data_IF_397961595795
#
_entry.id   IF_397961595795
#
_cell.length_a   1.000
_cell.length_b   1.000
_cell.length_c   1.000
_cell.angle_alpha   90.00
_cell.angle_beta   90.00
_cell.angle_gamma   90.00
#
_symmetry.space_group_name_H-M   'P 1'
#
loop_
_entity.id
_entity.type
_entity.pdbx_description
1 polymer ?
#
# COMPACT_ATOMS: atom_id res chain seq x y z
N UNK A 1 27.84 -21.58 30.33
CA UNK A 1 27.63 -20.50 29.38
C UNK A 1 26.27 -19.74 29.41
N UNK A 2 26.14 -18.35 29.35
CA UNK A 2 24.71 -18.43 29.03
C UNK A 2 24.02 -18.65 27.30
N UNK A 3 22.97 -18.90 27.45
CA UNK A 3 22.29 -19.06 25.98
C UNK A 3 21.68 -17.64 25.69
N UNK A 4 22.34 -17.37 24.50
CA UNK A 4 20.99 -16.01 23.96
C UNK A 4 20.16 -16.30 23.40
N UNK A 5 18.78 -15.79 23.41
CA UNK A 5 17.83 -15.87 22.42
C UNK A 5 17.51 -15.10 21.33
N UNK A 6 17.68 -14.75 20.68
CA UNK A 6 17.11 -13.78 19.28
C UNK A 6 15.85 -14.35 18.66
N UNK A 7 15.10 -13.55 18.85
CA UNK A 7 13.73 -13.22 17.88
C UNK A 7 13.99 -11.84 16.73
N UNK A 8 13.23 -12.56 15.29
CA UNK A 8 13.61 -11.58 14.59
C UNK A 8 12.47 -12.24 13.75
N UNK A 9 11.29 -11.19 13.72
CA UNK A 9 9.99 -10.65 13.56
C UNK A 9 10.11 -9.73 11.87
N UNK A 10 10.00 -10.30 10.41
CA UNK A 10 9.79 -9.85 9.50
C UNK A 10 8.70 -10.11 8.72
N UNK A 11 7.56 -8.86 7.97
CA UNK A 11 7.03 -8.60 7.46
C UNK A 11 7.56 -8.82 6.12
N UNK A 12 6.59 -9.22 5.07
CA UNK A 12 6.65 -9.19 3.77
C UNK A 12 5.76 -8.99 3.15
N UNK A 13 5.97 -8.02 1.81
CA UNK A 13 4.55 -8.03 1.21
C UNK A 13 4.13 -9.88 0.65
N UNK A 14 2.87 -10.33 0.57
CA UNK A 14 2.81 -11.37 0.10
C UNK A 14 2.47 -11.43 -1.55
N UNK A 15 2.64 -10.33 -2.29
CA UNK A 15 2.54 -10.35 -3.68
C UNK A 15 4.10 -10.02 -5.06
N UNK A 16 4.59 -8.76 -3.70
CA UNK A 16 5.74 -8.68 -4.28
C UNK A 16 6.79 -9.56 -3.72
N UNK A 17 6.67 -10.01 -2.53
CA UNK A 17 7.90 -10.26 -1.71
C UNK A 17 8.31 -8.89 -1.04
N UNK A 18 8.00 -7.86 -0.94
CA UNK A 18 9.16 -6.61 -0.72
C UNK A 18 9.06 -6.75 0.82
N UNK A 19 10.12 -6.37 1.81
CA UNK A 19 10.09 -6.10 2.72
C UNK A 19 9.74 -4.93 3.37
N UNK A 20 8.37 -5.31 4.57
CA UNK A 20 8.06 -4.12 4.63
C UNK A 20 8.61 -2.99 5.92
N UNK A 21 8.42 -4.18 7.31
CA UNK A 21 9.09 -3.93 8.34
C UNK A 21 9.45 -5.36 8.93
N UNK A 22 10.13 -5.10 10.02
CA UNK A 22 11.02 -5.90 10.85
C UNK A 22 11.56 -5.46 12.25
N UNK A 23 11.36 -6.09 13.00
CA UNK A 23 12.30 -6.24 14.24
C UNK A 23 12.88 -7.75 14.66
N UNK A 24 14.50 -6.81 15.37
CA UNK A 24 14.86 -7.86 16.30
C UNK A 24 14.83 -7.79 17.51
N UNK A 25 14.45 -8.77 18.85
CA UNK A 25 14.74 -8.53 20.20
C UNK A 25 15.53 -9.78 20.34
N UNK A 26 15.95 -9.18 21.51
CA UNK A 26 16.39 -10.18 22.39
C UNK A 26 15.19 -11.29 23.66
N UNK A 27 14.85 -12.40 23.54
CA UNK A 27 13.69 -12.79 24.87
C UNK A 27 12.66 -12.68 23.90
N UNK A 28 12.26 -11.68 23.94
CA UNK A 28 10.61 -11.02 23.46
C UNK A 28 10.10 -10.59 21.90
N UNK A 29 9.74 -11.39 21.17
CA UNK A 29 9.72 -11.38 19.61
C UNK A 29 7.96 -10.80 19.93
N UNK A 30 8.23 -9.91 18.68
CA UNK A 30 6.77 -8.91 18.32
C UNK A 30 5.65 -9.42 18.25
N UNK A 31 4.35 -9.35 18.94
CA UNK A 31 3.36 -10.08 18.38
C UNK A 31 2.70 -9.96 17.22
N UNK A 32 2.08 -10.87 17.00
CA UNK A 32 1.59 -10.94 15.52
C UNK A 32 0.55 -9.57 14.84
N UNK A 33 -0.51 -9.16 16.27
CA UNK A 33 -1.39 -8.39 16.35
C UNK A 33 -0.62 -7.47 16.02
N UNK A 34 0.60 -7.07 16.78
CA UNK A 34 1.22 -5.93 16.69
C UNK A 34 1.62 -5.31 15.50
N UNK A 35 2.62 -6.49 14.78
CA UNK A 35 2.98 -6.42 13.80
C UNK A 35 1.83 -6.06 12.79
N UNK A 36 0.47 -6.42 12.57
CA UNK A 36 -0.54 -5.87 11.72
C UNK A 36 -0.67 -4.76 11.59
N UNK A 37 -0.98 -4.14 12.96
CA UNK A 37 -1.30 -2.55 13.06
C UNK A 37 0.10 -1.66 12.79
N UNK A 38 1.23 -1.96 13.08
CA UNK A 38 2.35 -1.23 12.34
C UNK A 38 2.21 -1.40 10.78
N UNK A 39 1.73 -2.22 10.11
CA UNK A 39 2.08 -2.79 8.69
C UNK A 39 1.09 -1.98 7.97
N UNK A 40 -0.10 -1.53 8.92
CA UNK A 40 -1.48 -0.92 8.14
C UNK A 40 -0.76 0.22 8.58
N UNK A 41 -0.13 1.39 9.63
CA UNK A 41 0.15 2.07 9.42
C UNK A 41 0.96 3.02 8.31
N UNK A 42 1.65 2.28 7.66
CA UNK A 42 2.65 1.87 6.77
C UNK A 42 2.24 1.82 5.33
N UNK A 43 0.21 1.59 5.37
CA UNK A 43 -0.57 2.17 4.62
C UNK A 43 -0.57 0.60 3.71
N UNK A 44 0.17 -0.23 4.60
CA UNK A 44 -0.58 -2.07 3.79
C UNK A 44 -1.97 -2.35 4.76
N UNK A 45 -1.92 -3.04 3.78
CA UNK A 45 -3.45 -3.71 4.37
C UNK A 45 -2.85 -5.48 4.89
N UNK A 46 -3.24 -5.24 6.09
CA UNK A 46 -2.97 -6.45 7.17
C UNK A 46 -3.83 -7.36 7.77
N UNK A 47 -4.60 -8.25 6.65
CA UNK A 47 -5.56 -9.20 6.90
C UNK A 47 -5.49 -10.57 7.00
N UNK A 48 -6.23 -11.46 6.13
CA UNK A 48 -5.84 -12.49 5.78
C UNK A 48 -4.27 -12.92 4.96
N UNK A 49 -4.28 -11.82 4.20
CA UNK A 49 -3.03 -11.45 3.49
C UNK A 49 -2.35 -10.31 3.82
N UNK A 50 -1.04 -10.10 3.99
CA UNK A 50 -0.55 -8.67 3.65
C UNK A 50 0.27 -8.47 2.52
N UNK A 51 -0.47 -7.06 1.88
CA UNK A 51 0.02 -6.21 1.08
C UNK A 51 0.58 -5.40 1.09
N UNK A 52 1.30 -4.40 -0.19
CA UNK A 52 2.15 -3.37 0.32
C UNK A 52 1.40 -2.24 -0.14
N UNK A 53 1.29 -1.24 0.07
CA UNK A 53 0.92 0.00 -0.85
C UNK A 53 0.96 -0.03 -2.31
N UNK A 54 2.17 -0.32 -2.96
CA UNK A 54 2.30 -0.18 -4.31
C UNK A 54 1.58 -1.25 -5.03
N UNK A 55 1.45 -2.38 -4.42
CA UNK A 55 0.45 -3.91 -4.89
C UNK A 55 -0.69 -3.02 -5.11
N UNK A 56 -1.07 -2.29 -3.95
CA UNK A 56 -2.35 -2.14 -3.74
C UNK A 56 -2.91 -1.16 -4.83
N UNK A 57 -2.09 -0.48 -5.09
CA UNK A 57 -2.26 0.98 -5.74
C UNK A 57 -2.12 -0.08 -7.55
N UNK A 58 -1.92 -0.68 -8.00
CA UNK A 58 -1.31 -1.52 -9.34
C UNK A 58 -2.67 -2.45 -9.31
N UNK A 59 -3.10 -2.90 -8.30
CA UNK A 59 -4.31 -3.68 -8.18
C UNK A 59 -5.37 -2.87 -8.56
N UNK A 60 -5.85 -1.79 -7.78
CA UNK A 60 -6.67 -0.66 -7.95
C UNK A 60 -6.78 -0.41 -9.78
N UNK A 61 -5.73 0.40 -9.84
CA UNK A 61 -5.62 0.90 -11.20
C UNK A 61 -5.88 -0.46 -12.35
N UNK A 62 -5.45 -1.47 -12.69
CA UNK A 62 -5.67 -2.36 -13.36
C UNK A 62 -7.58 -2.75 -13.57
N UNK A 63 -8.25 -2.78 -12.07
CA UNK A 63 -9.76 -3.01 -11.81
C UNK A 63 -10.41 -1.27 -12.15
N UNK A 64 -9.95 -0.51 -12.39
CA UNK A 64 -10.13 0.86 -12.66
C UNK A 64 -11.47 0.55 -13.49
N UNK A 65 -12.66 0.41 -13.13
CA UNK A 65 -13.76 0.72 -14.17
C UNK A 65 -13.95 2.35 -15.06
N UNK A 66 -13.14 3.24 -14.42
CA UNK A 66 -13.18 4.59 -15.27
C UNK A 66 -11.96 4.36 -16.41
N UNK A 67 -11.36 3.91 -15.95
CA UNK A 67 -9.62 3.36 -17.46
C UNK A 67 -10.54 2.76 -18.19
N UNK A 68 -11.35 1.95 -17.92
CA UNK A 68 -11.70 0.66 -19.00
C UNK A 68 -12.76 1.13 -19.48
N UNK A 69 -13.15 2.36 -19.31
CA UNK A 69 -14.05 2.95 -20.05
C UNK A 69 -13.89 4.00 -21.00
N UNK A 70 -13.05 4.99 -20.73
CA UNK A 70 -12.66 6.01 -21.01
C UNK A 70 -11.16 6.20 -21.72
N UNK A 71 -10.33 4.86 -21.20
CA UNK A 71 -8.92 4.81 -21.59
C UNK A 71 -8.09 4.40 -20.58
N UNK A 72 -6.71 4.94 -20.69
CA UNK A 72 -5.54 5.33 -19.63
C UNK A 72 -5.56 6.36 -19.13
N UNK A 73 -5.72 6.58 -17.78
CA UNK A 73 -5.20 7.90 -17.17
C UNK A 73 -3.84 8.05 -17.05
N UNK A 74 -3.57 9.70 -17.15
CA UNK A 74 -1.92 9.89 -17.26
C UNK A 74 -1.19 9.48 -16.46
N UNK A 75 -0.26 9.07 -16.03
CA UNK A 75 1.06 8.74 -14.47
C UNK A 75 1.70 10.32 -14.18
N UNK A 76 1.77 10.46 -13.38
CA UNK A 76 2.83 11.11 -12.51
C UNK A 76 4.09 10.29 -12.64
N UNK A 77 4.85 11.00 -12.54
CA UNK A 77 6.66 10.56 -12.47
C UNK A 77 7.09 9.61 -11.45
N UNK A 78 5.85 9.11 -10.44
CA UNK A 78 6.17 8.35 -9.23
C UNK A 78 5.20 6.80 -9.58
N UNK A 79 4.53 7.07 -11.07
CA UNK A 79 4.20 6.12 -11.18
C UNK A 79 2.31 5.79 -10.80
N UNK A 80 2.22 7.02 -9.68
CA UNK A 80 0.47 6.92 -9.44
C UNK A 80 0.06 7.87 -10.24
N UNK A 81 -1.81 7.17 -10.33
CA UNK A 81 -2.42 7.67 -11.39
C UNK A 81 -2.52 9.46 -10.53
N UNK A 82 -2.95 9.51 -12.06
CA UNK A 82 -3.65 11.32 -12.23
C UNK A 82 -5.00 11.49 -12.09
N UNK A 83 -5.62 10.38 -12.23
CA UNK A 83 -6.92 10.77 -12.43
C UNK A 83 -7.65 11.13 -13.90
N UNK A 84 -9.17 11.76 -14.20
CA UNK A 84 -9.67 11.80 -15.41
C UNK A 84 -10.22 13.05 -14.15
N UNK A 85 -9.66 14.20 -15.73
CA UNK A 85 -10.08 15.68 -15.66
C UNK A 85 -11.59 15.32 -15.81
N UNK A 86 -12.08 16.48 -15.28
CA UNK A 86 -13.37 17.39 -16.14
C UNK A 86 -12.98 18.06 -16.83
N UNK A 87 -13.55 18.35 -18.29
CA UNK A 87 -12.79 18.98 -19.32
C UNK A 87 -12.43 20.42 -19.14
N UNK A 88 -12.99 21.25 -17.79
CA UNK A 88 -13.56 22.05 -17.89
C UNK A 88 -12.52 22.60 -16.31
N UNK A 89 -11.66 22.08 -15.56
CA UNK A 89 -10.84 21.99 -15.14
C UNK A 89 -9.59 20.64 -14.51
N UNK A 90 -8.56 21.14 -14.32
CA UNK A 90 -7.13 20.00 -14.19
C UNK A 90 -7.44 19.14 -12.93
N UNK A 91 -8.27 19.35 -12.16
CA UNK A 91 -8.40 18.69 -11.23
C UNK A 91 -9.46 17.59 -11.46
N UNK A 92 -8.75 16.29 -10.70
CA UNK A 92 -9.48 15.19 -11.25
C UNK A 92 -10.78 14.72 -10.38
N UNK A 93 -11.79 14.00 -11.45
CA UNK A 93 -13.68 13.98 -11.26
C UNK A 93 -13.17 13.53 -9.50
N UNK A 94 -14.50 13.55 -8.83
CA UNK A 94 -14.38 13.39 -7.49
C UNK A 94 -14.23 11.58 -6.89
N UNK A 95 -14.47 10.94 -7.75
CA UNK A 95 -14.45 9.71 -8.02
C UNK A 95 -12.97 9.49 -7.63
N UNK A 96 -11.84 9.55 -8.74
CA UNK A 96 -10.98 9.82 -8.75
C UNK A 96 -10.09 10.61 -7.19
N UNK A 97 -10.27 11.09 -6.78
CA UNK A 97 -9.93 11.95 -6.00
C UNK A 97 -10.08 10.90 -4.51
N UNK A 98 -11.25 10.29 -4.47
CA UNK A 98 -11.16 9.24 -3.10
C UNK A 98 -10.25 7.96 -3.31
N UNK A 99 -9.79 7.68 -4.80
CA UNK A 99 -9.34 6.36 -5.10
C UNK A 99 -7.59 6.37 -4.58
N UNK A 100 -7.67 5.61 -4.07
CA UNK A 100 -6.14 4.98 -3.47
C UNK A 100 -4.95 4.91 -4.25
N UNK A 101 -5.51 4.73 -5.39
CA UNK A 101 -3.96 4.92 -6.82
C UNK A 101 -3.89 6.44 -7.09
N UNK A 102 -4.78 7.20 -6.60
CA UNK A 102 -4.70 8.39 -7.22
C UNK A 102 -3.55 9.12 -6.35
N UNK A 103 -2.45 10.53 -7.07
CA UNK A 103 -2.04 11.32 -6.09
C UNK A 103 -3.03 12.11 -5.03
N UNK A 104 -4.13 12.57 -5.27
CA UNK A 104 -4.64 13.41 -4.23
C UNK A 104 -4.87 12.87 -3.45
N UNK A 105 -5.07 11.54 -3.41
CA UNK A 105 -5.34 10.74 -2.00
C UNK A 105 -5.13 11.28 -1.13
N UNK A 106 -4.89 11.55 0.03
CA UNK A 106 -4.50 12.05 1.32
C UNK A 106 -4.70 10.34 2.08
N UNK A 107 -3.42 10.10 2.75
CA UNK A 107 -3.60 8.56 3.45
C UNK A 107 -3.94 8.90 4.90
N UNK A 108 -3.94 10.23 5.64
CA UNK A 108 -3.54 10.93 6.61
C UNK A 108 -5.03 10.28 7.51
#
# INVERSE_FOLDING_TARGET
MAIIRIVETDVYCDICGEWITGWRSKETGVSKEWAKTFAREKGCTAGKRIVCKKCRIEKRMKTCSIQKKIGTAGRDADGTCMGFGNGASDEPIEKCKRCIANTSYQWE
#
